data_IF_150835118062
#
_entry.id   IF_150835118062
#
_cell.length_a   1.000
_cell.length_b   1.000
_cell.length_c   1.000
_cell.angle_alpha   90.00
_cell.angle_beta   90.00
_cell.angle_gamma   90.00
#
_symmetry.space_group_name_H-M   'P 1'
#
loop_
_entity.id
_entity.type
_entity.pdbx_description
1 polymer ?
#
# COMPACT_ATOMS: atom_id res chain seq x y z
N UNK A 1 -6.12 -11.03 -11.35
CA UNK A 1 -4.87 -10.58 -10.70
C UNK A 1 -3.97 -11.61 -11.65
N UNK A 2 -3.62 -12.59 -11.76
CA UNK A 2 -2.72 -13.53 -12.25
C UNK A 2 -2.99 -13.17 -14.20
N UNK A 3 -4.32 -13.08 -14.04
CA UNK A 3 -4.71 -12.79 -15.65
C UNK A 3 -3.97 -10.92 -16.04
N UNK A 4 -3.67 -10.03 -15.18
CA UNK A 4 -3.73 -8.90 -15.30
C UNK A 4 -1.94 -8.92 -15.41
N UNK A 5 -0.83 -9.51 -14.89
CA UNK A 5 0.46 -9.24 -14.57
C UNK A 5 0.73 -10.95 -15.43
N UNK A 6 -0.01 -12.06 -15.67
CA UNK A 6 0.74 -12.74 -16.92
C UNK A 6 1.72 -13.93 -16.03
N UNK A 7 2.16 -15.02 -16.50
CA UNK A 7 3.32 -15.68 -15.82
C UNK A 7 4.37 -14.88 -16.33
N UNK A 8 4.98 -13.96 -15.25
CA UNK A 8 6.56 -13.32 -15.92
C UNK A 8 7.18 -12.73 -14.46
N UNK A 9 8.42 -13.65 -14.87
CA UNK A 9 9.11 -13.34 -13.84
C UNK A 9 9.45 -12.01 -13.17
N UNK A 10 10.08 -11.68 -12.38
CA UNK A 10 10.65 -10.02 -11.99
C UNK A 10 11.75 -9.51 -13.00
N UNK A 11 12.86 -10.70 -12.85
CA UNK A 11 14.28 -10.49 -13.61
C UNK A 11 13.76 -10.50 -15.17
N UNK A 12 12.89 -11.05 -15.61
CA UNK A 12 12.59 -10.57 -16.88
C UNK A 12 11.67 -9.43 -17.87
N UNK A 13 11.93 -7.64 -16.32
CA UNK A 13 11.34 -7.35 -16.84
C UNK A 13 12.07 -6.00 -17.36
N UNK A 14 11.50 -5.06 -18.06
CA UNK A 14 12.92 -3.95 -19.09
C UNK A 14 12.71 -3.01 -17.93
N UNK A 15 12.37 -2.66 -16.73
CA UNK A 15 12.68 -2.01 -15.31
C UNK A 15 13.01 -2.47 -14.26
N UNK A 16 14.54 -2.98 -13.77
CA UNK A 16 13.97 -2.90 -12.60
C UNK A 16 13.48 -3.07 -11.48
N UNK A 17 12.62 -3.72 -10.76
CA UNK A 17 11.72 -3.82 -9.84
C UNK A 17 11.46 -4.94 -9.05
N UNK A 18 11.52 -4.00 -7.59
CA UNK A 18 11.44 -4.47 -6.44
C UNK A 18 10.52 -4.59 -5.79
N UNK A 19 9.21 -5.58 -5.61
CA UNK A 19 8.31 -5.33 -4.63
C UNK A 19 9.04 -5.71 -3.10
N UNK A 20 8.33 -4.85 -2.10
CA UNK A 20 8.39 -4.69 -0.27
C UNK A 20 7.34 -5.79 -0.37
N UNK A 21 7.35 -6.42 1.03
CA UNK A 21 6.56 -7.08 1.77
C UNK A 21 6.96 -7.15 3.34
N UNK A 22 6.09 -7.43 3.87
CA UNK A 22 6.03 -7.81 5.08
C UNK A 22 6.54 -9.20 5.85
N UNK A 23 7.41 -9.49 6.43
CA UNK A 23 7.48 -10.86 7.00
C UNK A 23 7.12 -10.48 8.54
N UNK A 24 5.85 -11.30 8.80
CA UNK A 24 5.42 -10.70 10.04
C UNK A 24 6.11 -11.92 11.56
N UNK A 25 6.77 -12.54 11.06
CA UNK A 25 7.09 -13.68 12.09
C UNK A 25 8.76 -12.86 12.48
N UNK A 26 9.49 -12.46 11.72
CA UNK A 26 10.53 -12.21 11.39
C UNK A 26 10.36 -10.50 11.87
N UNK A 27 9.20 -9.77 11.23
CA UNK A 27 8.96 -8.16 12.32
C UNK A 27 9.85 -7.43 10.44
N UNK A 28 10.19 -7.69 9.40
CA UNK A 28 11.07 -7.20 8.61
C UNK A 28 10.31 -7.18 7.57
N UNK A 29 11.42 -6.25 6.73
CA UNK A 29 10.82 -6.07 5.29
C UNK A 29 11.65 -6.90 4.59
N UNK A 30 11.13 -7.73 3.52
CA UNK A 30 11.35 -8.75 2.57
C UNK A 30 11.41 -7.91 0.95
N UNK A 31 12.43 -8.00 0.50
CA UNK A 31 13.30 -7.63 -1.24
C UNK A 31 12.39 -8.60 -1.78
N UNK A 32 11.77 -8.41 -2.84
CA UNK A 32 11.18 -9.56 -3.74
C UNK A 32 11.89 -9.01 -4.97
N UNK A 33 13.15 -9.47 -5.55
CA UNK A 33 13.32 -9.19 -6.91
C UNK A 33 13.55 -10.38 -7.90
N UNK A 34 13.57 -11.29 -7.30
CA UNK A 34 13.88 -12.69 -8.67
C UNK A 34 12.06 -13.09 -8.74
N UNK A 35 12.31 -13.93 -9.35
CA UNK A 35 11.37 -14.81 -9.45
C UNK A 35 9.63 -14.93 -9.86
N UNK A 36 8.36 -15.47 -9.43
CA UNK A 36 7.05 -14.80 -9.88
C UNK A 36 6.52 -13.81 -9.69
N UNK A 37 6.55 -12.50 -10.84
CA UNK A 37 6.02 -11.28 -10.64
C UNK A 37 4.86 -11.39 -9.83
N UNK A 38 3.89 -12.24 -9.88
CA UNK A 38 2.57 -12.25 -9.56
C UNK A 38 2.65 -12.96 -8.14
N UNK A 39 3.54 -13.71 -7.81
CA UNK A 39 3.61 -13.62 -6.12
C UNK A 39 4.44 -12.97 -5.10
N UNK A 40 4.99 -11.93 -5.86
CA UNK A 40 5.97 -10.78 -5.28
C UNK A 40 4.49 -9.65 -5.22
N UNK A 41 4.00 -9.49 -5.65
CA UNK A 41 2.73 -8.55 -6.28
C UNK A 41 1.85 -8.51 -5.21
N UNK A 42 1.39 -10.19 -5.28
CA UNK A 42 0.68 -10.59 -4.54
C UNK A 42 0.73 -10.64 -2.63
N UNK A 43 1.65 -10.86 -2.67
CA UNK A 43 2.25 -10.75 -1.19
C UNK A 43 2.57 -9.32 -0.70
N UNK A 44 3.05 -8.28 -1.82
CA UNK A 44 3.02 -6.50 -0.97
C UNK A 44 2.12 -5.70 -1.10
N UNK A 45 1.01 -6.78 -1.81
CA UNK A 45 -0.29 -5.92 -1.95
C UNK A 45 -1.31 -6.52 -0.96
N UNK A 46 -0.82 -7.42 0.07
CA UNK A 46 -1.93 -8.60 0.95
C UNK A 46 -2.05 -7.73 2.30
N UNK A 47 -2.95 -6.70 2.57
CA UNK A 47 -3.09 -5.34 3.02
C UNK A 47 -3.98 -6.32 4.28
N UNK A 48 -3.64 -6.52 5.36
CA UNK A 48 -4.35 -6.52 6.90
C UNK A 48 -5.96 -6.37 6.55
N UNK A 49 -6.75 -7.35 6.72
CA UNK A 49 -8.58 -7.69 6.83
C UNK A 49 -8.84 -7.45 5.60
N UNK A 50 -8.18 -7.53 4.52
CA UNK A 50 -8.61 -7.22 3.00
C UNK A 50 -8.24 -8.54 2.31
N UNK A 51 -6.62 -9.32 2.59
CA UNK A 51 -6.40 -10.18 2.27
C UNK A 51 -5.56 -11.15 2.96
N UNK A 52 -5.66 -12.66 2.83
CA UNK A 52 -5.10 -13.52 3.49
C UNK A 52 -3.41 -13.18 3.36
N UNK A 53 -2.44 -13.40 3.97
CA UNK A 53 -1.40 -13.65 4.31
C UNK A 53 -0.93 -14.70 2.79
N UNK A 54 0.12 -13.95 2.03
CA UNK A 54 0.53 -14.83 1.11
C UNK A 54 2.34 -15.46 1.24
N UNK A 55 1.95 -16.71 1.00
CA UNK A 55 3.12 -17.73 0.95
C UNK A 55 4.06 -17.56 -0.10
N UNK A 56 4.96 -17.11 0.28
CA UNK A 56 6.64 -17.10 -0.41
C UNK A 56 7.66 -17.73 -0.05
N UNK A 57 8.04 -18.36 -0.73
CA UNK A 57 9.27 -19.10 -0.09
C UNK A 57 9.47 -19.70 1.27
N UNK A 58 8.35 -19.78 1.42
CA UNK A 58 8.30 -20.43 3.03
C UNK A 58 7.04 -19.40 4.24
N UNK A 59 7.58 -18.59 3.81
CA UNK A 59 7.00 -17.86 4.65
C UNK A 59 5.92 -16.37 4.42
N UNK A 60 5.27 -16.45 5.56
CA UNK A 60 3.74 -15.80 4.82
C UNK A 60 3.98 -14.08 5.57
N UNK A 61 3.64 -13.84 4.34
CA UNK A 61 4.01 -12.21 4.21
C UNK A 61 2.38 -11.11 4.10
N UNK A 62 3.22 -10.00 3.85
CA UNK A 62 1.64 -9.04 4.13
C UNK A 62 2.43 -7.79 3.48
N UNK A 63 1.45 -6.76 3.37
CA UNK A 63 1.70 -6.05 2.49
C UNK A 63 2.85 -5.47 2.65
N UNK A 64 3.08 -4.32 1.79
CA UNK A 64 5.03 -3.91 2.81
C UNK A 64 4.42 -2.44 3.04
N UNK A 65 3.60 -2.00 2.88
CA UNK A 65 3.28 -0.68 3.73
C UNK A 65 3.41 -0.54 5.16
N UNK A 66 3.34 -1.66 5.99
CA UNK A 66 3.04 -1.98 7.42
C UNK A 66 4.48 -1.66 7.73
N UNK A 67 5.81 -1.81 7.27
CA UNK A 67 7.06 -1.71 8.07
C UNK A 67 7.85 -0.63 7.00
N UNK A 68 7.06 -0.58 5.57
CA UNK A 68 8.41 0.41 4.40
C UNK A 68 7.30 1.00 3.59
N UNK A 69 6.61 2.07 4.01
CA UNK A 69 5.04 2.25 2.96
C UNK A 69 5.75 3.44 1.79
N UNK A 70 7.35 3.79 2.13
CA UNK A 70 7.63 4.50 0.62
C UNK A 70 9.47 3.82 0.66
N UNK A 71 9.16 2.50 -0.27
CA UNK A 71 10.79 1.86 -0.09
C UNK A 71 11.97 2.37 -1.05
N UNK A 72 12.35 3.36 -0.39
CA UNK A 72 13.52 4.02 -0.57
C UNK A 72 14.79 3.27 -0.92
N UNK A 73 15.07 2.76 0.35
CA UNK A 73 16.30 1.92 0.55
C UNK A 73 16.93 0.55 -0.53
N UNK A 74 15.25 -0.14 -1.17
CA UNK A 74 15.89 -0.64 -2.31
C UNK A 74 16.62 -0.15 -3.29
N UNK A 75 16.31 1.23 -3.62
CA UNK A 75 16.92 1.74 -5.43
C UNK A 75 18.47 2.19 -4.75
N UNK A 76 18.90 2.17 -3.10
CA UNK A 76 20.27 3.09 -3.29
C UNK A 76 21.39 1.86 -3.78
N UNK A 77 21.51 0.75 -4.36
CA UNK A 77 22.96 -0.08 -5.22
C UNK A 77 21.85 -0.22 -6.71
N UNK A 78 20.92 0.65 -7.05
CA UNK A 78 20.93 0.93 -8.46
C UNK A 78 21.46 2.35 -9.25
N UNK A 79 21.99 1.89 -10.38
CA UNK A 79 23.05 2.95 -10.81
C UNK A 79 22.07 3.95 -11.85
N UNK A 80 21.68 5.02 -10.86
CA UNK A 80 20.41 5.72 -10.81
C UNK A 80 21.19 7.39 -10.83
N UNK A 81 20.82 8.24 -11.46
CA UNK A 81 21.08 9.61 -11.26
C UNK A 81 20.37 9.98 -10.44
N UNK A 82 19.31 9.91 -10.35
CA UNK A 82 18.14 10.79 -9.85
C UNK A 82 17.24 9.86 -8.58
N UNK A 83 16.40 9.66 -7.35
CA UNK A 83 15.68 9.28 -6.59
C UNK A 83 14.20 9.86 -6.52
N UNK A 84 13.27 9.20 -6.86
CA UNK A 84 11.80 10.28 -6.87
C UNK A 84 11.00 9.18 -6.51
N UNK A 85 10.97 10.30 -5.21
CA UNK A 85 9.60 9.28 -4.26
C UNK A 85 8.15 9.78 -3.96
N UNK A 86 7.44 8.82 -4.47
CA UNK A 86 5.90 9.22 -4.29
C UNK A 86 5.54 8.40 -2.90
N UNK A 87 4.77 10.00 -2.43
CA UNK A 87 4.42 9.57 -1.07
C UNK A 87 2.84 9.80 -1.07
N UNK A 88 1.96 8.88 -0.55
CA UNK A 88 1.17 8.81 -0.16
C UNK A 88 0.08 9.26 1.11
N UNK A 89 1.69 9.70 1.92
CA UNK A 89 0.80 9.74 3.37
C UNK A 89 1.50 11.45 3.77
N UNK A 90 1.32 12.05 2.72
CA UNK A 90 1.10 13.95 2.63
C UNK A 90 -0.07 14.69 3.86
N UNK A 91 0.81 16.23 3.50
CA UNK A 91 -0.12 16.47 4.75
C UNK A 91 -1.67 17.01 3.78
N UNK A 92 -2.69 16.90 4.91
CA UNK A 92 -4.25 16.71 4.46
C UNK A 92 -4.15 18.13 3.61
N UNK A 93 -5.28 18.23 2.80
CA UNK A 93 -6.41 19.02 2.33
C UNK A 93 -7.07 19.39 2.66
N UNK A 94 -7.77 21.00 2.97
CA UNK A 94 -8.43 21.31 3.92
C UNK A 94 -9.83 20.96 2.82
N UNK A 95 -10.10 20.58 2.11
CA UNK A 95 -11.35 19.73 1.48
C UNK A 95 -11.15 18.05 1.87
N UNK A 96 -11.71 17.88 2.59
CA UNK A 96 -11.79 16.74 2.83
C UNK A 96 -12.28 15.81 1.74
N UNK A 97 -11.86 14.57 1.20
CA UNK A 97 -12.87 14.24 0.38
C UNK A 97 -13.74 13.87 1.29
N UNK A 98 -15.21 13.76 0.80
CA UNK A 98 -16.32 14.12 1.46
C UNK A 98 -16.53 12.22 1.81
N UNK A 99 -16.49 11.63 2.47
CA UNK A 99 -16.75 10.56 2.97
C UNK A 99 -18.18 10.61 3.32
N UNK A 100 -18.89 10.46 2.07
CA UNK A 100 -20.29 10.08 1.82
C UNK A 100 -20.08 8.34 2.17
N UNK A 101 -20.69 7.67 3.13
CA UNK A 101 -20.58 6.51 3.31
C UNK A 101 -22.02 5.93 2.99
N UNK A 102 -22.13 6.11 1.53
CA UNK A 102 -23.18 4.77 1.10
C UNK A 102 -23.20 4.19 1.62
N UNK A 103 -23.81 3.19 1.79
CA UNK A 103 -23.68 1.77 2.39
C UNK A 103 -23.57 0.86 1.16
N UNK A 104 -22.17 1.03 0.82
CA UNK A 104 -21.61 -0.05 -0.59
C UNK A 104 -22.05 -1.47 -0.25
N UNK A 105 -22.28 -2.21 -1.44
CA UNK A 105 -22.21 -3.89 -1.27
C UNK A 105 -20.94 -4.62 -1.12
N UNK A 106 -19.81 -3.69 -1.35
CA UNK A 106 -18.67 -4.34 -1.62
C UNK A 106 -18.01 -4.53 0.01
N UNK A 107 -18.71 -3.56 1.26
CA UNK A 107 -18.23 -3.56 2.11
C UNK A 107 -19.05 -5.15 3.27
N UNK A 108 -19.73 -5.65 2.56
CA UNK A 108 -20.53 -6.49 2.75
C UNK A 108 -19.76 -7.97 2.84
N UNK A 109 -19.29 -8.35 0.84
CA UNK A 109 -18.07 -9.38 0.79
C UNK A 109 -17.03 -8.95 1.96
N UNK A 110 -16.77 -7.73 1.87
CA UNK A 110 -15.49 -7.35 2.83
C UNK A 110 -15.75 -7.92 4.47
N UNK A 111 -16.72 -7.69 4.85
CA UNK A 111 -17.11 -8.17 6.42
C UNK A 111 -17.06 -9.53 6.39
N UNK A 112 -17.67 -10.48 5.38
CA UNK A 112 -17.69 -11.77 5.49
C UNK A 112 -16.34 -12.64 5.75
N UNK A 113 -15.32 -11.33 4.21
CA UNK A 113 -13.44 -12.33 4.39
C UNK A 113 -13.09 -11.81 5.66
N UNK A 114 -12.83 -11.19 6.19
CA UNK A 114 -12.56 -10.49 7.60
C UNK A 114 -13.36 -11.46 8.57
N UNK A 115 -14.55 -12.02 8.87
CA UNK A 115 -15.43 -13.48 9.41
C UNK A 115 -14.47 -14.18 9.47
N UNK A 116 -14.38 -14.97 8.45
CA UNK A 116 -13.64 -15.74 7.57
C UNK A 116 -12.35 -16.04 8.09
N UNK A 117 -11.70 -14.61 8.18
CA UNK A 117 -9.95 -14.70 8.25
C UNK A 117 -9.74 -14.50 10.42
N UNK A 118 -10.52 -14.00 10.78
CA UNK A 118 -10.97 -13.81 12.57
C UNK A 118 -11.15 -15.41 12.66
N UNK A 119 -11.95 -16.24 12.11
CA UNK A 119 -12.24 -17.95 12.44
C UNK A 119 -11.39 -18.53 11.81
N UNK A 120 -10.30 -18.91 10.77
CA UNK A 120 -9.00 -18.90 10.64
C UNK A 120 -8.05 -19.10 11.54
N UNK A 121 -8.33 -17.67 12.28
CA UNK A 121 -7.13 -17.91 13.64
C UNK A 121 -7.63 -18.34 15.00
N UNK A 122 -8.51 -19.23 14.98
CA UNK A 122 -9.43 -19.77 16.14
C UNK A 122 -10.06 -18.52 17.18
N UNK A 123 -10.17 -17.63 16.72
CA UNK A 123 -11.49 -17.11 17.04
C UNK A 123 -12.99 -17.49 17.25
N UNK A 124 -13.54 -17.56 18.61
CA UNK A 124 -14.81 -17.77 18.69
C UNK A 124 -15.85 -17.06 18.08
N UNK A 125 -16.78 -17.56 17.17
CA UNK A 125 -17.68 -16.41 16.56
C UNK A 125 -18.52 -15.84 17.66
N UNK A 126 -18.50 -14.70 18.19
CA UNK A 126 -19.58 -13.14 18.72
C UNK A 126 -20.01 -13.08 17.42
N UNK A 127 -21.75 -12.79 17.84
CA UNK A 127 -22.59 -12.29 16.54
C UNK A 127 -21.83 -10.87 16.54
N UNK A 128 -21.54 -10.27 15.09
CA UNK A 128 -20.98 -9.19 15.00
C UNK A 128 -22.04 -7.74 15.02
N UNK A 129 -21.96 -7.54 16.30
CA UNK A 129 -22.63 -6.33 16.39
C UNK A 129 -23.11 -5.52 15.76
N UNK A 130 -23.58 -4.31 15.19
CA UNK A 130 -23.81 -2.77 14.54
C UNK A 130 -22.57 -2.14 14.66
N UNK A 131 -22.06 -2.01 16.71
CA UNK A 131 -20.79 -1.54 16.87
C UNK A 131 -19.12 -1.76 16.18
N UNK A 132 -19.51 -3.15 15.20
CA UNK A 132 -18.42 -3.04 14.72
C UNK A 132 -17.64 -2.36 13.88
N UNK A 133 -18.75 -1.75 13.00
CA UNK A 133 -18.29 -1.18 12.28
C UNK A 133 -17.34 -0.14 12.39
N UNK A 134 -17.35 0.72 13.88
CA UNK A 134 -16.34 1.90 14.66
C UNK A 134 -14.93 0.51 14.66
N UNK A 135 -15.14 -0.04 15.23
CA UNK A 135 -14.02 -1.05 15.53
C UNK A 135 -13.10 -1.12 14.33
N UNK A 136 -13.26 -1.79 13.06
CA UNK A 136 -12.94 -1.92 12.14
C UNK A 136 -12.22 -0.86 11.31
N UNK A 137 -12.65 0.46 11.43
CA UNK A 137 -12.65 1.91 10.89
C UNK A 137 -11.50 2.49 11.76
N UNK A 138 -11.72 1.99 12.86
CA UNK A 138 -10.07 2.16 14.15
C UNK A 138 -9.28 1.90 13.73
N UNK A 139 -9.55 0.18 13.73
CA UNK A 139 -8.42 -0.61 13.07
C UNK A 139 -7.57 -0.07 11.98
N UNK A 140 -8.21 0.28 10.99
CA UNK A 140 -7.73 0.88 9.93
C UNK A 140 -7.38 2.34 9.86
N UNK A 141 -7.69 3.55 10.26
CA UNK A 141 -6.87 4.50 10.86
C UNK A 141 -5.76 4.14 11.78
N UNK A 142 -5.70 3.10 12.27
CA UNK A 142 -4.44 2.86 13.93
C UNK A 142 -3.56 2.51 12.29
N UNK A 143 -3.61 1.69 11.25
CA UNK A 143 -2.50 0.72 10.26
C UNK A 143 -1.88 2.13 9.61
N UNK A 144 -3.13 3.22 8.83
CA UNK A 144 -2.66 4.40 8.41
C UNK A 144 -1.76 5.24 9.18
N UNK A 145 -2.16 5.09 10.48
CA UNK A 145 -1.04 6.04 11.83
C UNK A 145 0.03 5.98 11.68
N UNK A 146 0.23 4.79 12.00
CA UNK A 146 1.45 4.11 12.03
C UNK A 146 2.26 4.13 10.54
N UNK A 147 1.68 3.45 9.12
CA UNK A 147 2.41 4.25 8.31
C UNK A 147 2.81 5.11 8.08
N UNK A 148 1.69 6.06 8.04
CA UNK A 148 1.89 7.22 7.75
C UNK A 148 3.02 8.17 8.81
N UNK A 149 3.42 7.58 9.74
CA UNK A 149 4.62 7.66 10.76
C UNK A 149 5.79 7.58 10.18
N UNK A 150 5.80 5.67 9.88
CA UNK A 150 7.00 5.39 9.46
C UNK A 150 7.82 5.93 8.19
N UNK A 151 6.40 6.22 7.34
CA UNK A 151 6.59 7.09 5.86
C UNK A 151 7.79 8.58 5.95
N UNK A 152 7.13 9.05 7.08
CA UNK A 152 8.11 10.20 7.39
C UNK A 152 9.50 9.91 7.83
N UNK A 153 9.65 9.37 8.81
CA UNK A 153 11.00 8.66 9.34
C UNK A 153 11.94 8.24 7.94
N UNK A 154 11.16 7.60 7.35
CA UNK A 154 12.27 7.05 5.92
C UNK A 154 12.51 7.95 4.90
N UNK A 155 11.24 9.01 4.73
CA UNK A 155 11.79 9.88 3.74
C UNK A 155 12.91 10.71 4.32
N UNK A 156 12.83 10.71 5.80
CA UNK A 156 14.44 12.21 6.68
C UNK A 156 15.09 11.27 6.48
N UNK A 157 14.87 9.48 6.67
CA UNK A 157 16.85 8.97 6.93
C UNK A 157 17.00 9.16 5.59
N UNK A 158 16.41 8.79 3.96
CA UNK A 158 17.04 8.57 2.93
C UNK A 158 16.97 9.70 1.43
N UNK A 159 16.34 11.02 2.37
CA UNK A 159 16.63 12.31 1.59
C UNK A 159 16.51 12.01 0.44
N UNK A 160 15.47 11.38 -0.64
CA UNK A 160 15.33 11.67 -2.22
C UNK A 160 15.39 12.85 -2.86
N UNK A 161 15.60 12.94 -4.00
CA UNK A 161 16.02 13.85 -4.79
C UNK A 161 15.12 14.90 -5.28
N UNK A 162 13.88 13.80 -5.12
CA UNK A 162 12.15 14.66 -5.41
C UNK A 162 11.51 14.10 -4.64
N UNK A 163 10.13 14.28 -4.18
CA UNK A 163 9.27 13.84 -3.62
C UNK A 163 7.72 14.38 -3.79
N UNK A 164 7.27 13.52 -4.42
CA UNK A 164 5.76 13.83 -4.91
C UNK A 164 4.90 13.77 -3.73
N UNK A 165 4.55 14.59 -3.20
CA UNK A 165 3.13 14.01 -2.18
C UNK A 165 2.05 14.44 -2.40
N UNK A 166 1.23 12.83 -2.10
CA UNK A 166 -0.21 13.42 -2.32
C UNK A 166 -1.09 13.02 -0.82
N UNK A 167 -2.09 13.88 -0.94
CA UNK A 167 -2.56 14.28 0.68
C UNK A 167 -2.93 12.85 1.15
N UNK A 168 -3.12 12.74 1.99
CA UNK A 168 -3.33 11.26 2.79
C UNK A 168 -5.22 11.30 2.81
N UNK A 169 -5.68 12.35 2.85
CA UNK A 169 -7.22 11.98 3.00
C UNK A 169 -7.79 12.32 1.40
N UNK A 170 -6.53 12.52 0.34
CA UNK A 170 -7.32 12.33 -0.75
C UNK A 170 -8.47 11.30 -1.52
N UNK A 171 -8.39 9.79 -0.92
CA UNK A 171 -9.32 8.75 -1.17
C UNK A 171 -9.16 7.85 0.60
N UNK A 172 -10.16 7.33 0.63
CA UNK A 172 -10.03 6.20 1.54
C UNK A 172 -9.75 4.56 0.89
N UNK A 173 -9.18 3.64 1.47
CA UNK A 173 -9.17 2.66 0.68
C UNK A 173 -10.02 1.78 -0.62
N UNK A 174 -11.18 2.21 -0.27
CA UNK A 174 -12.05 1.50 -1.08
C UNK A 174 -12.71 2.60 -2.03
N UNK A 175 -11.94 3.69 -2.05
CA UNK A 175 -12.23 4.63 -3.31
C UNK A 175 -12.19 4.01 -4.63
N UNK A 176 -12.30 3.45 -4.98
CA UNK A 176 -12.36 2.80 -6.81
C UNK A 176 -12.99 3.99 -8.00
N UNK A 177 -14.18 3.81 -7.58
CA UNK A 177 -14.96 4.94 -8.07
C UNK A 177 -14.62 6.28 -8.05
N UNK A 178 -13.61 6.78 -7.48
CA UNK A 178 -12.82 8.37 -7.74
C UNK A 178 -11.12 7.99 -8.37
N UNK A 179 -11.20 6.74 -9.27
CA UNK A 179 -9.58 6.33 -10.03
C UNK A 179 -9.43 7.04 -11.36
N UNK A 180 -10.56 7.60 -11.68
CA UNK A 180 -10.36 8.98 -12.53
C UNK A 180 -9.71 10.31 -12.37
N UNK A 181 -10.32 10.45 -11.31
CA UNK A 181 -9.83 11.33 -10.26
C UNK A 181 -8.22 11.82 -9.27
N UNK A 182 -8.31 10.54 -9.15
CA UNK A 182 -6.84 10.53 -8.14
C UNK A 182 -5.52 10.03 -9.58
N UNK A 183 -5.81 9.64 -10.60
CA UNK A 183 -5.00 9.58 -11.51
C UNK A 183 -4.51 10.93 -12.27
N UNK A 184 -5.47 11.86 -12.09
CA UNK A 184 -5.05 13.47 -12.84
C UNK A 184 -4.71 14.04 -11.60
N UNK A 185 -4.78 13.70 -9.97
CA UNK A 185 -4.02 14.67 -9.42
C UNK A 185 -2.90 13.75 -8.92
N UNK A 186 -3.05 12.27 -9.24
CA UNK A 186 -1.42 12.35 -9.53
C UNK A 186 -0.49 12.78 -10.49
N UNK A 187 -1.23 13.14 -11.94
CA UNK A 187 -0.18 14.03 -12.89
C UNK A 187 -0.09 15.22 -12.38
N UNK A 188 -1.24 15.86 -11.99
CA UNK A 188 -0.90 17.39 -11.33
C UNK A 188 0.18 17.50 -10.09
N UNK A 189 0.34 16.43 -9.55
CA UNK A 189 1.29 16.90 -8.29
C UNK A 189 2.91 16.13 -8.85
N UNK A 190 2.82 15.51 -9.76
CA UNK A 190 4.14 14.98 -10.00
C UNK A 190 4.91 16.19 -11.41
N UNK A 191 3.95 16.70 -12.14
CA UNK A 191 4.00 18.25 -13.27
C UNK A 191 4.48 19.03 -12.30
N UNK A 192 3.92 19.27 -10.69
CA UNK A 192 4.53 20.60 -9.95
C UNK A 192 5.56 20.49 -9.24
N UNK A 193 6.05 19.10 -9.05
CA UNK A 193 7.33 18.83 -8.46
C UNK A 193 8.39 18.70 -9.54
N UNK A 194 8.10 17.77 -10.59
CA UNK A 194 9.31 17.77 -12.04
C UNK A 194 9.23 18.69 -12.75
N UNK A 195 8.39 20.05 -12.75
CA UNK A 195 8.49 20.52 -13.74
C UNK A 195 10.36 21.67 -13.47
N UNK A 196 10.83 20.91 -12.74
CA UNK A 196 12.51 22.10 -12.85
C UNK A 196 13.45 20.76 -13.00
N UNK A 197 13.06 19.87 -13.70
CA UNK A 197 14.07 18.47 -13.93
C UNK A 197 14.73 18.73 -15.09
N UNK A 198 13.58 19.76 -16.00
CA UNK A 198 14.08 19.75 -17.35
C UNK A 198 15.14 21.22 -18.02
N UNK A 199 15.29 21.59 -16.59
CA UNK A 199 16.13 22.72 -17.06
C UNK A 199 17.87 22.68 -16.38
N UNK A 200 18.38 21.41 -16.20
CA UNK A 200 19.81 21.08 -16.03
C UNK A 200 20.33 20.09 -16.80
#
# INVERSE_FOLDING_TARGET
MRELVGERNIEDLPISFTAVATDVDEQKEVWLRHGSLFDAIRASIAVPLVFTPHRVQGRYLLDGGLINPVPIAPTLNDDTDLTIAVNLSGPPTREPARVEIEHRPVLEEYRRRIKQFIETLGGKSTEVDEDERGFFEVLTQVVDTVENTIARFKLAAYSPDYIVEIPRNACALFDFHRAGELIALGWQRAEQTLAHIRDD
#
